data_IF_332444087890
#
_entry.id   IF_332444087890
#
_cell.length_a   1.000
_cell.length_b   1.000
_cell.length_c   1.000
_cell.angle_alpha   90.00
_cell.angle_beta   90.00
_cell.angle_gamma   90.00
#
_symmetry.space_group_name_H-M   'P 1'
#
loop_
_entity.id
_entity.type
_entity.pdbx_description
1 polymer ?
#
# COMPACT_ATOMS: atom_id res chain seq x y z
N UNK A 1 0.62 -4.47 -7.27
CA UNK A 1 0.89 -3.56 -6.01
C UNK A 1 2.66 -3.33 -6.54
N UNK A 2 3.00 -3.75 -7.63
CA UNK A 2 4.40 -3.51 -7.79
C UNK A 2 4.24 -2.18 -8.98
N UNK A 3 3.01 -2.19 -9.62
CA UNK A 3 2.26 -0.68 -10.17
C UNK A 3 2.06 0.46 -9.42
N UNK A 4 1.83 0.04 -7.95
CA UNK A 4 1.85 1.27 -7.15
C UNK A 4 3.11 1.66 -7.01
N UNK A 5 4.36 1.18 -6.66
CA UNK A 5 5.41 1.13 -5.97
C UNK A 5 6.25 2.02 -7.59
N UNK A 6 5.83 1.37 -8.81
CA UNK A 6 6.43 2.15 -9.68
C UNK A 6 5.83 3.45 -9.52
N UNK A 7 4.49 3.86 -9.60
CA UNK A 7 3.96 5.25 -9.67
C UNK A 7 4.33 6.14 -8.81
N UNK A 8 4.94 5.63 -6.98
CA UNK A 8 5.45 6.20 -6.38
C UNK A 8 7.06 6.82 -6.35
N UNK A 9 7.67 6.04 -7.33
CA UNK A 9 9.04 6.29 -7.87
C UNK A 9 8.96 7.54 -8.80
N UNK A 10 8.03 7.34 -9.84
CA UNK A 10 7.87 8.19 -11.06
C UNK A 10 7.33 9.15 -10.20
N UNK A 11 5.93 9.37 -9.58
CA UNK A 11 5.72 10.57 -8.71
C UNK A 11 7.36 11.46 -8.36
N UNK A 12 7.78 10.44 -7.43
CA UNK A 12 9.13 11.52 -7.10
C UNK A 12 10.12 11.99 -7.98
N UNK A 13 10.09 11.59 -9.05
CA UNK A 13 10.83 12.19 -10.43
C UNK A 13 9.81 13.02 -11.02
N UNK A 14 9.14 13.38 -10.53
CA UNK A 14 7.91 14.95 -11.30
C UNK A 14 6.78 13.93 -12.49
N UNK A 15 6.91 12.81 -12.31
CA UNK A 15 5.65 12.14 -13.45
C UNK A 15 4.55 12.53 -12.96
N UNK A 16 3.66 12.52 -14.32
CA UNK A 16 2.64 12.82 -14.13
C UNK A 16 1.53 11.94 -14.51
N UNK A 17 0.28 11.26 -13.94
CA UNK A 17 -0.60 10.33 -14.14
C UNK A 17 -1.48 10.65 -15.20
N UNK A 18 -2.22 10.55 -16.19
CA UNK A 18 -2.91 10.64 -16.68
C UNK A 18 -4.32 9.57 -16.68
N UNK A 19 -5.27 9.76 -17.21
CA UNK A 19 -6.35 8.35 -17.69
C UNK A 19 -6.89 9.04 -18.44
N UNK A 20 -7.21 8.04 -19.33
CA UNK A 20 -7.76 8.38 -20.78
C UNK A 20 -9.23 7.19 -20.85
N UNK A 21 -10.27 8.02 -20.48
CA UNK A 21 -11.31 6.68 -20.53
C UNK A 21 -12.00 6.62 -21.82
N UNK A 22 -11.78 7.42 -22.43
CA UNK A 22 -12.01 6.89 -24.19
C UNK A 22 -11.66 5.66 -24.68
N UNK A 23 -10.39 5.28 -24.04
CA UNK A 23 -9.51 4.26 -24.51
C UNK A 23 -9.97 3.12 -23.70
N UNK A 24 -10.51 2.55 -23.79
CA UNK A 24 -11.45 0.70 -22.90
C UNK A 24 -10.32 -0.22 -23.05
N UNK A 25 -9.90 -1.29 -22.73
CA UNK A 25 -9.20 -2.91 -22.41
C UNK A 25 -9.73 -3.44 -21.81
N UNK A 26 -10.50 -3.90 -22.26
CA UNK A 26 -10.88 -5.71 -21.49
C UNK A 26 -9.73 -6.49 -20.79
N UNK A 27 -9.41 -6.70 -19.50
CA UNK A 27 -9.16 -7.54 -18.44
C UNK A 27 -9.59 -8.63 -17.90
N UNK A 28 -8.97 -9.44 -17.69
CA UNK A 28 -9.36 -10.66 -16.56
C UNK A 28 -8.26 -10.23 -15.66
N UNK A 29 -9.40 -9.40 -14.48
CA UNK A 29 -8.69 -9.31 -12.56
C UNK A 29 -8.68 -10.76 -12.29
N UNK A 30 -6.66 -10.75 -11.61
CA UNK A 30 -6.61 -11.69 -10.96
C UNK A 30 -6.36 -13.34 -11.49
N UNK A 31 -6.48 -13.48 -12.50
CA UNK A 31 -5.62 -14.59 -13.27
C UNK A 31 -4.72 -15.69 -13.73
N UNK A 32 -3.43 -15.03 -12.28
CA UNK A 32 -2.16 -16.14 -11.60
C UNK A 32 -2.52 -16.68 -10.53
N UNK A 33 -3.48 -16.26 -9.81
CA UNK A 33 -3.29 -15.96 -8.39
C UNK A 33 -5.00 -16.04 -7.66
N UNK A 34 -5.10 -17.14 -7.36
CA UNK A 34 -6.80 -16.98 -6.73
C UNK A 34 -6.58 -16.24 -5.16
N UNK A 35 -7.74 -15.41 -5.05
CA UNK A 35 -7.92 -14.24 -3.66
C UNK A 35 -8.15 -14.79 -3.17
N UNK A 36 -8.33 -16.01 -2.70
CA UNK A 36 -8.11 -16.83 -1.09
C UNK A 36 -6.73 -17.56 -1.07
N UNK A 37 -6.23 -17.56 -2.07
CA UNK A 37 -4.97 -18.27 -1.62
C UNK A 37 -3.87 -17.16 -0.99
N UNK A 38 -3.55 -18.52 0.55
CA UNK A 38 -2.93 -17.74 1.35
C UNK A 38 -1.07 -17.23 0.74
N UNK A 39 -0.57 -17.76 -0.36
CA UNK A 39 0.67 -17.29 -0.70
C UNK A 39 0.41 -15.73 -1.25
N UNK A 40 -0.92 -15.30 -2.14
CA UNK A 40 -1.38 -14.11 -2.42
C UNK A 40 -1.60 -13.26 -1.39
N UNK A 41 -1.79 -13.61 -0.28
CA UNK A 41 -2.11 -12.51 0.98
C UNK A 41 -0.64 -12.59 1.33
N UNK A 42 0.07 -13.40 1.76
CA UNK A 42 1.67 -13.18 2.00
C UNK A 42 2.12 -12.08 0.94
N UNK A 43 2.18 -12.32 -0.40
CA UNK A 43 2.73 -11.36 -1.36
C UNK A 43 2.42 -10.10 -1.11
N UNK A 44 1.02 -9.76 -1.09
CA UNK A 44 0.49 -8.68 -0.85
C UNK A 44 0.92 -7.85 0.33
N UNK A 45 0.78 -8.68 1.45
CA UNK A 45 1.42 -7.76 2.88
C UNK A 45 3.01 -7.25 2.61
N UNK A 46 3.37 -8.74 2.25
CA UNK A 46 4.87 -7.97 2.05
C UNK A 46 5.51 -7.52 1.13
N UNK A 47 4.73 -7.05 0.32
CA UNK A 47 5.13 -5.80 -0.90
C UNK A 47 4.35 -4.59 -0.73
N UNK A 48 3.21 -4.50 0.31
CA UNK A 48 2.89 -3.38 0.94
C UNK A 48 3.80 -2.58 2.39
N UNK A 49 4.64 -3.58 2.69
CA UNK A 49 5.42 -3.34 3.74
C UNK A 49 6.60 -3.27 3.02
N UNK A 50 7.27 -3.39 1.95
CA UNK A 50 8.46 -3.21 1.17
C UNK A 50 7.96 -1.84 0.40
N UNK A 51 7.11 -1.37 -0.15
CA UNK A 51 6.59 -0.32 -0.24
C UNK A 51 6.56 1.15 0.16
N UNK A 52 6.43 0.91 1.70
CA UNK A 52 5.99 1.87 2.86
C UNK A 52 7.26 2.10 2.94
N UNK A 53 8.29 0.75 2.98
CA UNK A 53 9.30 1.27 3.58
C UNK A 53 10.32 1.98 2.44
N UNK A 54 10.25 1.90 1.29
CA UNK A 54 11.10 2.56 0.37
C UNK A 54 10.30 3.58 0.14
N UNK A 55 9.40 4.10 0.52
CA UNK A 55 8.77 5.42 -0.78
C UNK A 55 7.78 6.48 0.38
N UNK A 56 7.61 5.85 1.98
CA UNK A 56 6.92 6.95 2.79
C UNK A 56 7.37 8.10 2.92
N UNK A 57 7.08 9.09 3.44
CA UNK A 57 7.73 10.39 3.50
C UNK A 57 7.53 10.56 5.07
N UNK A 58 8.57 10.67 6.24
CA UNK A 58 8.25 11.49 7.94
C UNK A 58 8.51 9.80 8.22
N UNK A 59 7.98 10.24 9.52
CA UNK A 59 8.54 8.97 10.59
C UNK A 59 8.23 7.15 10.22
N UNK A 60 9.40 6.86 9.81
CA UNK A 60 8.84 5.53 9.05
C UNK A 60 8.67 4.55 9.92
N UNK A 61 9.48 4.79 11.33
CA UNK A 61 9.11 3.78 12.78
C UNK A 61 7.59 3.55 12.90
N UNK A 62 6.60 4.76 13.15
CA UNK A 62 5.33 5.03 13.60
C UNK A 62 4.72 4.56 11.98
N UNK A 63 4.82 4.69 11.34
CA UNK A 63 3.71 4.40 9.76
C UNK A 63 3.88 2.67 9.92
N UNK A 64 5.31 1.93 10.50
CA UNK A 64 5.29 0.86 10.24
C UNK A 64 4.41 0.26 11.37
N UNK A 65 4.36 0.55 12.54
CA UNK A 65 4.31 0.12 13.84
C UNK A 65 2.36 0.78 13.77
N UNK A 66 2.34 1.55 13.04
CA UNK A 66 0.77 1.59 12.78
C UNK A 66 0.08 0.72 11.76
N UNK A 67 0.82 0.52 10.93
CA UNK A 67 0.54 -0.72 10.01
C UNK A 67 0.85 -1.97 10.21
N UNK A 68 1.78 -2.33 11.73
CA UNK A 68 1.44 -3.52 12.01
C UNK A 68 0.37 -3.52 12.98
N UNK A 69 -0.05 -3.09 14.10
CA UNK A 69 -1.89 -3.06 14.03
C UNK A 69 -2.67 -2.74 13.66
N UNK A 70 -2.98 -2.42 12.10
CA UNK A 70 -4.06 -2.68 11.11
C UNK A 70 -3.67 -4.00 10.14
N UNK A 71 -2.77 -4.66 10.50
CA UNK A 71 -2.43 -5.97 9.62
C UNK A 71 -2.14 -7.25 11.13
N UNK A 72 -2.57 -6.77 12.14
CA UNK A 72 -2.68 -7.15 13.41
C UNK A 72 -4.50 -7.76 13.56
N UNK A 73 -5.46 -6.24 12.98
CA UNK A 73 -6.74 -5.99 13.06
C UNK A 73 -7.59 -6.84 11.70
N UNK A 74 -6.35 -6.98 10.60
CA UNK A 74 -6.56 -8.36 9.60
C UNK A 74 -6.62 -9.21 9.83
N UNK A 75 -5.41 -9.60 10.81
CA UNK A 75 -5.32 -11.21 11.92
C UNK A 75 -6.38 -11.74 12.66
N UNK A 76 -7.32 -10.95 13.27
CA UNK A 76 -7.69 -11.05 13.82
C UNK A 76 -8.91 -11.53 13.07
N UNK A 77 -9.53 -10.68 12.45
CA UNK A 77 -10.53 -11.04 11.27
C UNK A 77 -10.35 -12.48 10.83
N UNK A 78 -8.85 -12.73 10.34
CA UNK A 78 -8.91 -14.33 9.40
C UNK A 78 -9.08 -15.71 10.91
N UNK A 79 -8.66 -15.06 12.16
CA UNK A 79 -8.78 -15.76 12.98
C UNK A 79 -10.43 -15.89 13.29
N UNK A 80 -11.54 -15.10 13.24
CA UNK A 80 -12.70 -15.16 13.60
C UNK A 80 -13.33 -16.17 12.22
N UNK A 81 -12.78 -16.09 10.93
CA UNK A 81 -13.09 -16.92 9.97
C UNK A 81 -12.54 -18.42 9.95
N UNK A 82 -11.26 -18.34 10.83
CA UNK A 82 -10.95 -20.14 11.13
C UNK A 82 -9.81 -20.36 9.85
N UNK A 83 -9.10 -19.09 8.97
CA UNK A 83 -8.48 -18.94 8.01
C UNK A 83 -6.67 -18.74 8.63
N UNK A 84 -6.35 -19.88 9.30
CA UNK A 84 -4.81 -19.74 10.68
C UNK A 84 -4.21 -19.59 8.94
N UNK A 85 -3.74 -20.51 7.95
CA UNK A 85 -2.89 -20.30 7.06
C UNK A 85 -2.88 -18.63 6.33
N UNK A 86 -3.61 -17.74 6.30
CA UNK A 86 -3.44 -16.70 5.63
C UNK A 86 -2.86 -15.97 7.16
N UNK A 87 -3.06 -15.96 8.42
CA UNK A 87 -1.99 -15.87 9.62
C UNK A 87 -1.01 -16.12 9.78
N UNK A 88 -0.58 -17.36 9.39
CA UNK A 88 0.63 -17.52 9.20
C UNK A 88 0.95 -16.94 7.78
N UNK A 89 0.64 -16.25 6.91
CA UNK A 89 1.09 -15.59 5.60
C UNK A 89 1.16 -13.77 6.11
N UNK A 90 0.08 -13.71 7.12
CA UNK A 90 0.57 -12.26 7.55
C UNK A 90 2.48 -11.99 8.48
N UNK A 91 2.20 -13.08 9.02
CA UNK A 91 3.50 -13.08 10.20
C UNK A 91 4.62 -13.38 9.08
N UNK A 92 4.72 -14.57 7.71
CA UNK A 92 5.55 -14.58 7.35
C UNK A 92 6.04 -13.27 6.37
N UNK A 93 4.87 -12.54 5.96
CA UNK A 93 5.76 -11.32 5.59
C UNK A 93 6.40 -9.90 6.14
N UNK A 94 5.98 -10.22 7.69
CA UNK A 94 6.81 -9.30 8.53
C UNK A 94 8.01 -9.91 9.19
N UNK A 95 7.85 -11.11 9.02
CA UNK A 95 9.67 -11.69 9.17
C UNK A 95 10.38 -11.38 8.07
N UNK A 96 10.06 -11.63 6.60
CA UNK A 96 10.67 -11.31 5.05
C UNK A 96 10.96 -9.59 5.21
N UNK A 97 10.20 -8.68 6.20
CA UNK A 97 10.65 -7.22 5.93
C UNK A 97 11.99 -7.07 7.11
N UNK A 98 11.63 -7.57 8.30
CA UNK A 98 12.66 -7.55 9.27
C UNK A 98 13.89 -8.01 8.25
N UNK A 99 14.18 -9.27 7.98
CA UNK A 99 14.93 -10.07 7.59
C UNK A 99 15.93 -9.00 5.94
N UNK A 100 14.75 -8.77 5.16
CA UNK A 100 15.25 -7.85 4.14
C UNK A 100 15.29 -5.79 4.44
N UNK A 101 15.17 -5.52 5.74
CA UNK A 101 15.19 -4.07 6.27
C UNK A 101 16.28 -3.73 5.67
N UNK A 102 17.65 -4.17 5.78
CA UNK A 102 18.95 -3.35 5.61
C UNK A 102 18.95 -3.20 4.24
N UNK A 103 18.64 -3.92 3.41
CA UNK A 103 18.33 -3.62 1.46
C UNK A 103 17.29 -2.94 1.02
N UNK A 104 16.25 -2.91 2.07
CA UNK A 104 15.41 -1.75 1.56
C UNK A 104 16.06 -0.50 2.26
N UNK A 105 16.07 0.19 3.27
CA UNK A 105 16.29 0.81 3.80
C UNK A 105 17.84 1.58 2.89
N UNK A 106 18.68 0.63 2.51
CA UNK A 106 20.01 1.28 1.31
C UNK A 106 18.89 1.65 0.06
N UNK A 107 18.05 0.83 -0.38
CA UNK A 107 17.24 0.95 -1.47
C UNK A 107 16.08 2.48 -1.33
N UNK A 108 15.98 2.65 -0.09
CA UNK A 108 15.09 3.69 0.47
C UNK A 108 15.69 5.51 0.42
N UNK A 109 17.47 5.06 0.49
CA UNK A 109 18.54 6.51 0.10
C UNK A 109 18.06 6.76 -1.06
N UNK A 110 18.74 5.47 -1.80
CA UNK A 110 18.51 5.74 -3.08
C UNK A 110 17.28 6.48 -3.56
N UNK A 111 16.31 5.82 -3.52
CA UNK A 111 15.31 6.17 -4.43
C UNK A 111 14.93 7.83 -3.88
N UNK A 112 15.71 8.30 -2.25
CA UNK A 112 15.02 9.99 -1.67
C UNK A 112 16.47 11.00 -2.37
N UNK A 113 17.27 10.16 -2.95
CA UNK A 113 18.69 10.70 -3.43
C UNK A 113 17.88 11.48 -4.70
N UNK A 114 17.05 10.43 -5.71
CA UNK A 114 16.21 10.73 -7.25
C UNK A 114 15.29 12.10 -6.81
N UNK A 115 14.90 12.66 -5.68
CA UNK A 115 13.99 13.62 -5.73
C UNK A 115 14.31 14.56 -4.35
N UNK A 116 14.42 16.03 -4.79
CA UNK A 116 14.59 17.15 -3.44
C UNK A 116 13.15 17.32 -2.80
N UNK A 117 12.81 17.23 -3.31
CA UNK A 117 10.99 17.47 -3.17
C UNK A 117 9.90 16.77 -3.13
N UNK A 118 9.69 16.09 -2.05
CA UNK A 118 8.02 15.21 -1.87
C UNK A 118 6.59 16.43 -3.06
N UNK A 119 6.61 15.34 -3.64
CA UNK A 119 5.15 16.10 -4.31
C UNK A 119 4.21 15.23 -3.51
N UNK A 120 3.48 16.35 -2.63
CA UNK A 120 2.13 15.75 -1.91
C UNK A 120 1.03 15.82 -2.60
N UNK A 121 0.60 16.56 -3.61
CA UNK A 121 0.10 16.67 -4.20
C UNK A 121 -1.27 15.42 -4.29
N UNK A 122 -2.47 15.37 -4.32
CA UNK A 122 -3.23 14.65 -4.32
C UNK A 122 -3.35 13.68 -2.91
N UNK A 123 -2.41 13.94 -2.03
CA UNK A 123 -2.45 12.38 -1.15
C UNK A 123 -3.52 12.91 -0.48
N UNK A 124 -4.28 11.84 0.32
CA UNK A 124 -5.31 12.13 1.05
C UNK A 124 -4.84 11.49 2.36
N UNK A 125 -4.96 12.89 3.31
CA UNK A 125 -4.63 12.32 4.76
C UNK A 125 -5.70 11.78 5.72
N UNK A 126 -7.04 11.66 5.43
CA UNK A 126 -8.24 10.88 5.93
C UNK A 126 -7.42 8.93 5.76
N UNK A 127 -8.07 8.77 6.81
CA UNK A 127 -8.07 7.16 6.90
C UNK A 127 -9.12 6.32 5.49
N UNK A 128 -8.76 5.72 4.44
CA UNK A 128 -9.38 5.06 3.55
C UNK A 128 -10.18 3.93 4.03
N UNK A 129 -9.59 3.15 5.11
CA UNK A 129 -10.46 2.17 6.09
C UNK A 129 -11.42 2.43 6.21
N UNK A 130 -11.28 3.79 7.25
CA UNK A 130 -12.43 4.01 8.35
C UNK A 130 -13.52 4.97 6.72
N UNK A 131 -13.48 5.54 5.91
CA UNK A 131 -14.19 6.10 4.67
C UNK A 131 -15.02 4.88 3.81
N UNK A 132 -13.68 3.68 4.06
CA UNK A 132 -14.80 2.36 3.21
C UNK A 132 -15.99 1.68 4.07
N UNK A 133 -15.07 1.29 5.44
CA UNK A 133 -15.63 0.42 6.55
C UNK A 133 -17.15 1.24 7.15
N UNK A 134 -16.47 1.96 7.78
CA UNK A 134 -17.73 2.68 8.89
C UNK A 134 -18.07 4.10 7.88
N UNK A 135 -18.03 4.83 6.77
CA UNK A 135 -18.88 5.73 6.09
C UNK A 135 -19.50 5.01 4.83
N UNK A 136 -18.89 4.13 4.30
CA UNK A 136 -19.87 3.22 3.18
C UNK A 136 -19.07 4.28 1.86
N UNK A 137 -18.30 4.72 1.99
CA UNK A 137 -17.74 5.43 1.11
C UNK A 137 -17.26 4.43 -0.05
N UNK A 138 -17.56 4.37 -1.11
CA UNK A 138 -17.25 3.64 -2.34
C UNK A 138 -16.24 4.11 -3.69
N UNK A 139 -16.83 5.42 -3.79
CA UNK A 139 -16.15 6.02 -4.87
C UNK A 139 -15.15 7.57 -4.51
N UNK A 140 -14.41 7.16 -5.54
CA UNK A 140 -13.81 8.30 -5.36
C UNK A 140 -14.10 9.91 -5.09
N UNK A 141 -15.22 10.60 -5.98
CA UNK A 141 -15.61 11.55 -5.92
C UNK A 141 -16.61 11.47 -4.62
N UNK A 142 -16.76 10.81 -3.67
CA UNK A 142 -17.73 11.20 -2.41
C UNK A 142 -16.80 10.85 -1.77
N UNK A 143 -15.22 10.62 -1.40
CA UNK A 143 -13.67 11.29 -0.45
C UNK A 143 -14.47 12.30 -0.14
N UNK A 144 -13.60 12.78 1.16
CA UNK A 144 -13.96 14.30 1.48
C UNK A 144 -12.74 14.98 0.50
N UNK A 145 -12.93 15.96 0.29
CA UNK A 145 -12.04 16.39 -1.10
C UNK A 145 -11.11 17.72 0.07
N UNK A 146 -11.75 17.81 1.03
CA UNK A 146 -10.77 18.46 2.02
C UNK A 146 -9.57 18.16 2.56
N UNK A 147 -9.84 16.79 2.42
CA UNK A 147 -8.79 16.06 3.28
C UNK A 147 -7.37 15.85 2.30
N UNK A 148 -7.51 15.91 0.97
CA UNK A 148 -6.23 15.76 0.06
C UNK A 148 -5.45 17.45 0.75
N UNK A 149 -4.19 16.91 -0.07
CA UNK A 149 -3.30 17.92 -0.02
C UNK A 149 -3.09 18.65 -1.43
N UNK A 150 -2.59 20.02 -1.32
CA UNK A 150 -2.67 20.72 -2.54
C UNK A 150 -3.71 21.18 -3.33
N UNK A 151 -4.24 21.77 -3.26
CA UNK A 151 -4.89 22.89 -4.79
C UNK A 151 -3.63 23.47 -4.78
#
# INVERSE_FOLDING_TARGET
>A
MEEIDLCWRLKKMGGRFLAVPESVVYHVGGGTLDYSSPNKVYLNFRNNLYMIVKNHEGWLFGKIFNRLSLDGLAALHFLFKGEFKKIGAVLKAHVSLYRHLGKLLKKRREIKVMSTEFNSIGLYNGSLLWAFFFKGIRTFSALNQRLFRGD
#
